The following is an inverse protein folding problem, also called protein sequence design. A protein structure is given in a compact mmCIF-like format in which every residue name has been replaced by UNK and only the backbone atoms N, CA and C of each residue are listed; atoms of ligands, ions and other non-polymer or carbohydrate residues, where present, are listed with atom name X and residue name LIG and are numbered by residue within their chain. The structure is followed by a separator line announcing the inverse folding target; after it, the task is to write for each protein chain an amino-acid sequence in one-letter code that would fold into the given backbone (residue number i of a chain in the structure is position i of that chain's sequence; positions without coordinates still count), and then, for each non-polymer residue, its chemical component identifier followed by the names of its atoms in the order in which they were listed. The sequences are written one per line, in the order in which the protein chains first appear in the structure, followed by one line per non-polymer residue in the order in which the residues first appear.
data_IF_391952742793
#
_entry.id   IF_391952742793
#
_cell.length_a   1.000
_cell.length_b   1.000
_cell.length_c   1.000
_cell.angle_alpha   90.00
_cell.angle_beta   90.00
_cell.angle_gamma   90.00
#
_symmetry.space_group_name_H-M   'P 1'
#
loop_
_entity.id
_entity.type
_entity.pdbx_description
1 polymer ?
#
# COMPACT_ATOMS: atom_id res chain seq x y z
N UNK A 1 19.18 -11.55 -3.51
CA UNK A 1 18.39 -11.52 -4.56
C UNK A 1 17.49 -10.47 -4.43
N UNK A 2 17.59 -8.93 -4.66
CA UNK A 2 16.97 -7.89 -4.02
C UNK A 2 15.47 -7.73 -4.38
N UNK A 3 14.55 -7.65 -3.61
CA UNK A 3 13.30 -7.27 -4.28
C UNK A 3 13.00 -6.09 -4.68
N UNK A 4 12.80 -5.96 -5.88
CA UNK A 4 12.78 -4.44 -6.33
C UNK A 4 12.23 -3.57 -5.76
N UNK A 5 12.24 -2.52 -4.79
CA UNK A 5 11.79 -2.00 -4.10
C UNK A 5 11.67 -1.16 -4.89
N UNK A 6 10.64 -0.59 -5.19
CA UNK A 6 10.06 0.86 -6.23
C UNK A 6 10.80 2.00 -5.58
N UNK A 7 12.15 2.88 -6.05
CA UNK A 7 12.77 3.78 -5.06
C UNK A 7 11.96 4.56 -4.26
N UNK A 8 11.78 3.96 -2.67
CA UNK A 8 11.68 4.92 -2.15
C UNK A 8 9.58 5.02 -1.85
N UNK A 9 8.99 3.39 -2.04
CA UNK A 9 7.65 3.39 -2.16
C UNK A 9 7.39 1.69 -0.81
N UNK A 10 6.94 2.22 0.13
CA UNK A 10 7.17 1.04 1.17
C UNK A 10 5.44 1.10 2.02
N UNK A 11 5.09 -0.47 2.03
CA UNK A 11 3.41 -0.43 2.77
C UNK A 11 4.23 -0.52 4.10
N UNK A 12 3.63 0.58 4.81
CA UNK A 12 4.25 0.29 6.35
C UNK A 12 2.56 -0.27 7.50
N UNK A 13 1.45 -0.38 6.52
CA UNK A 13 0.29 -0.72 7.28
C UNK A 13 -0.81 -1.11 6.37
N UNK A 14 -1.60 -2.82 6.93
CA UNK A 14 -2.39 -3.03 6.93
C UNK A 14 -3.56 -3.23 7.46
N UNK A 15 -4.75 -2.86 7.41
CA UNK A 15 -5.82 -2.83 8.48
C UNK A 15 -6.85 -3.60 8.02
N UNK A 16 -7.10 -4.87 8.06
CA UNK A 16 -8.40 -5.78 7.55
C UNK A 16 -9.19 -5.41 8.38
N UNK A 17 -9.31 -4.93 9.35
CA UNK A 17 -10.91 -4.75 9.88
C UNK A 17 -11.90 -3.88 9.68
N UNK A 18 -12.99 -4.21 9.82
CA UNK A 18 -14.01 -3.18 9.10
C UNK A 18 -14.47 -2.12 10.50
N UNK A 19 -13.35 -1.59 11.33
CA UNK A 19 -13.72 -0.62 12.14
C UNK A 19 -13.31 0.47 12.39
N UNK A 20 -13.72 1.55 12.99
CA UNK A 20 -13.66 2.95 13.30
C UNK A 20 -12.12 3.32 13.75
N UNK A 21 -11.26 3.86 13.17
CA UNK A 21 -9.85 4.27 13.90
C UNK A 21 -9.79 5.61 13.66
N UNK A 22 -10.07 6.27 14.31
CA UNK A 22 -9.31 8.11 14.63
C UNK A 22 -9.98 8.80 13.32
N UNK A 23 -9.92 9.17 12.46
CA UNK A 23 -10.21 9.68 10.92
C UNK A 23 -10.62 8.50 10.37
N UNK A 24 -10.12 7.52 10.17
CA UNK A 24 -10.24 6.93 9.26
C UNK A 24 -11.56 5.67 10.10
N UNK A 25 -12.45 4.94 8.75
CA UNK A 25 -13.60 4.30 9.65
C UNK A 25 -13.34 2.83 8.01
N UNK A 26 -12.91 1.69 8.46
CA UNK A 26 -12.84 0.28 7.44
C UNK A 26 -11.42 0.03 7.05
N UNK A 27 -11.32 -0.87 6.27
CA UNK A 27 -9.90 -1.56 6.00
C UNK A 27 -9.19 -0.73 5.17
N UNK A 28 -8.13 -0.57 5.37
CA UNK A 28 -7.37 0.22 4.73
C UNK A 28 -5.72 -0.56 4.16
N UNK A 29 -4.86 0.12 3.13
CA UNK A 29 -3.47 -0.18 3.15
C UNK A 29 -3.16 1.35 3.27
N UNK A 30 -1.96 1.11 4.31
CA UNK A 30 -0.98 2.56 4.32
C UNK A 30 0.27 2.13 3.51
N UNK A 31 0.33 3.12 2.36
CA UNK A 31 1.64 2.81 1.37
C UNK A 31 2.56 4.83 1.99
N UNK A 32 3.77 4.51 1.94
CA UNK A 32 4.33 5.10 2.59
C UNK A 32 5.59 5.47 1.24
N UNK A 33 5.85 6.94 0.95
CA UNK A 33 7.35 7.30 0.16
C UNK A 33 8.29 7.68 1.09
N UNK A 34 9.49 6.32 1.44
CA UNK A 34 10.28 6.35 2.33
C UNK A 34 11.61 7.01 1.70
N UNK A 35 11.63 7.65 0.49
CA UNK A 35 12.80 7.96 -0.29
C UNK A 35 12.66 9.69 0.38
N UNK A 36 14.21 10.24 -0.49
CA UNK A 36 14.33 11.58 0.03
C UNK A 36 13.47 12.74 -1.23
N UNK A 37 13.18 12.01 -2.30
CA UNK A 37 12.20 12.74 -3.22
C UNK A 37 10.84 12.38 -3.82
N UNK A 38 10.42 13.56 -3.80
CA UNK A 38 8.95 13.30 -4.38
C UNK A 38 8.78 11.98 -5.40
N UNK A 39 7.39 10.91 -4.96
CA UNK A 39 7.12 9.96 -5.41
C UNK A 39 5.58 9.97 -6.30
N UNK A 40 5.62 10.83 -7.73
CA UNK A 40 4.88 10.02 -8.57
C UNK A 40 3.83 8.75 -8.62
N UNK A 41 2.94 8.34 -8.38
CA UNK A 41 2.12 7.40 -8.03
C UNK A 41 0.97 6.74 -9.27
N UNK A 42 0.99 7.85 -10.01
CA UNK A 42 0.39 8.39 -11.63
C UNK A 42 0.52 6.65 -12.50
N UNK A 43 -0.62 6.10 -12.40
CA UNK A 43 -0.63 4.55 -12.59
C UNK A 43 -0.41 3.46 -12.22
N UNK A 44 -0.21 3.86 -10.89
CA UNK A 44 0.33 2.27 -9.54
C UNK A 44 -1.29 1.54 -9.32
N UNK A 45 -0.79 0.29 -9.51
CA UNK A 45 -2.10 -0.39 -8.93
C UNK A 45 -1.83 -1.00 -7.38
N UNK A 46 -2.80 -1.03 -6.86
CA UNK A 46 -2.94 -1.64 -5.46
C UNK A 46 -4.33 -3.16 -5.93
N UNK A 47 -3.66 -4.31 -5.63
CA UNK A 47 -4.57 -5.55 -5.53
C UNK A 47 -4.30 -6.52 -4.19
N UNK A 48 -5.07 -7.09 -3.97
CA UNK A 48 -5.12 -8.20 -3.01
C UNK A 48 -5.20 -9.75 -3.99
N UNK A 49 -4.26 -10.47 -3.45
CA UNK A 49 -4.60 -11.72 -4.35
C UNK A 49 -4.94 -12.55 -4.09
N UNK A 50 -6.64 -12.50 -3.68
CA UNK A 50 -8.08 -13.40 -3.44
C UNK A 50 -8.58 -12.24 -4.42
N UNK A 51 -8.67 -11.45 -5.09
CA UNK A 51 -9.54 -10.28 -5.46
C UNK A 51 -8.80 -9.85 -6.86
N UNK A 52 -8.45 -10.47 -8.22
CA UNK A 52 -8.61 -9.41 -9.14
C UNK A 52 -9.24 -8.05 -9.00
N UNK A 53 -8.97 -7.11 -8.18
CA UNK A 53 -9.70 -5.71 -8.69
C UNK A 53 -8.57 -5.27 -9.92
N UNK A 54 -9.44 -5.08 -10.74
CA UNK A 54 -9.17 -3.69 -11.85
C UNK A 54 -8.37 -3.03 -10.94
N UNK A 55 -6.70 -2.58 -11.91
CA UNK A 55 -6.17 -1.40 -10.93
C UNK A 55 -6.86 -0.37 -11.13
N UNK A 56 -6.84 0.65 -10.12
CA UNK A 56 -6.97 2.01 -9.81
C UNK A 56 -6.24 2.93 -10.15
N UNK A 57 -6.67 3.16 -11.64
CA UNK A 57 -5.99 4.54 -12.76
C UNK A 57 -6.82 5.38 -12.54
N UNK A 58 -6.66 6.58 -11.78
CA UNK A 58 -5.07 7.53 -12.25
C UNK A 58 -5.05 8.28 -10.23
N UNK A 59 -3.99 7.88 -10.24
CA UNK A 59 -3.29 8.56 -8.97
C UNK A 59 -2.46 10.33 -9.84
N UNK A 60 -3.56 11.27 -9.55
CA UNK A 60 -2.59 12.35 -9.87
C UNK A 60 -2.13 12.88 -8.01
N UNK A 61 -1.51 11.86 -7.79
CA UNK A 61 -0.80 12.25 -6.02
C UNK A 61 0.48 12.62 -6.11
N UNK A 62 0.94 12.86 -6.05
CA UNK A 62 2.66 12.96 -6.50
C UNK A 62 2.82 12.91 -4.40
N UNK A 63 2.96 11.85 -4.20
CA UNK A 63 4.00 11.47 -2.06
C UNK A 63 5.32 12.16 -2.46
N UNK A 64 5.15 13.37 -1.61
CA UNK A 64 5.98 14.00 -0.33
C UNK A 64 6.96 12.86 0.01
N UNK A 65 8.55 13.25 0.35
CA UNK A 65 9.00 12.27 1.28
C UNK A 65 8.79 12.47 2.74
N UNK A 66 8.56 11.40 2.59
CA UNK A 66 8.00 10.82 4.38
C UNK A 66 6.30 11.00 4.46
N UNK A 67 5.51 11.09 3.57
CA UNK A 67 4.25 11.31 3.33
C UNK A 67 3.54 9.93 2.97
N UNK A 68 2.68 9.92 3.36
CA UNK A 68 1.47 8.45 3.42
C UNK A 68 0.23 8.60 2.76
N UNK A 69 -0.28 7.61 2.34
CA UNK A 69 -1.63 7.77 1.81
C UNK A 69 -2.15 6.38 2.11
N UNK A 70 -3.17 6.76 2.49
CA UNK A 70 -3.86 5.10 3.07
C UNK A 70 -5.30 5.33 2.34
N UNK A 71 -5.37 4.20 1.91
CA UNK A 71 -6.11 3.73 0.25
C UNK A 71 -7.33 2.91 0.94
N UNK A 72 -8.10 3.13 1.49
CA UNK A 72 -9.71 2.45 1.92
C UNK A 72 -9.92 1.39 0.68
N UNK A 73 -10.12 0.13 0.79
CA UNK A 73 -10.01 -0.82 0.72
C UNK A 73 -11.47 -1.29 0.01
N UNK A 74 -12.84 -0.37 -0.27
CA UNK A 74 -13.93 -0.53 -0.06
C UNK A 74 -14.03 0.62 -1.27
N UNK A 75 -15.29 0.39 -1.75
CA UNK A 75 -16.04 1.10 -2.77
C UNK A 75 -16.34 2.72 -2.50
N UNK A 76 -16.18 3.07 -3.82
CA UNK A 76 -15.89 4.34 -4.01
C UNK A 76 -14.68 4.54 -5.56
N UNK A 77 -14.88 5.50 -5.92
CA UNK A 77 -14.48 5.79 -7.67
C UNK A 77 -13.29 6.59 -7.22
N UNK A 78 -11.97 6.33 -6.67
CA UNK A 78 -10.54 7.08 -6.53
C UNK A 78 -10.97 8.06 -5.76
N UNK A 79 -12.15 8.34 -4.40
CA UNK A 79 -12.34 9.84 -4.38
C UNK A 79 -11.16 10.28 -3.27
N UNK A 80 -10.56 11.19 -3.42
CA UNK A 80 -10.14 11.58 -2.15
C UNK A 80 -10.76 12.55 -1.20
N UNK A 81 -10.73 11.31 -0.18
CA UNK A 81 -11.43 12.13 1.15
C UNK A 81 -10.79 12.91 2.10
N UNK A 82 -10.03 12.88 2.52
CA UNK A 82 -9.17 13.86 2.59
C UNK A 82 -7.16 14.52 2.28
N UNK A 83 -6.72 15.59 1.92
CA UNK A 83 -5.60 15.59 1.58
C UNK A 83 -5.14 16.59 2.60
N UNK A 84 -4.51 16.27 3.73
CA UNK A 84 -3.61 16.38 5.02
C UNK A 84 -2.28 16.49 5.24
N UNK A 85 -1.13 17.31 4.48
CA UNK A 85 0.08 16.60 4.70
C UNK A 85 0.56 16.44 5.84
N UNK A 86 0.89 15.35 6.64
CA UNK A 86 1.59 14.46 5.18
C UNK A 86 0.79 12.91 5.10
N UNK A 87 -0.46 13.22 5.57
CA UNK A 87 -1.51 11.89 5.20
C UNK A 87 -2.34 12.47 4.09
N UNK A 88 -2.39 11.37 3.68
CA UNK A 88 -3.68 11.35 2.53
C UNK A 88 -4.77 10.03 2.15
N UNK A 89 -5.71 10.51 2.51
CA UNK A 89 -7.06 9.55 2.32
C UNK A 89 -7.65 9.16 1.35
N UNK A 90 -7.46 8.00 0.52
CA UNK A 90 -8.75 8.02 -0.58
C UNK A 90 -9.48 6.69 -0.74
N UNK A 91 -10.10 6.37 -1.64
CA UNK A 91 -10.49 4.95 -2.07
C UNK A 91 -9.69 4.34 -2.36
N UNK A 92 -9.56 3.36 -2.65
CA UNK A 92 -8.72 2.23 -3.76
C UNK A 92 -9.92 1.60 -4.46
N UNK A 93 -11.40 1.96 -4.45
CA UNK A 93 -12.46 1.53 -5.50
C UNK A 93 -12.91 0.23 -5.95
N UNK A 94 -12.19 0.00 -4.99
CA UNK A 94 -12.44 -2.04 -5.08
C UNK A 94 -14.08 -1.92 -4.74
N UNK A 95 -14.77 -2.98 -5.27
CA UNK A 95 -16.48 -2.99 -5.20
C UNK A 95 -17.24 -3.28 -3.64
N UNK A 96 -15.85 -4.09 -3.05
CA UNK A 96 -16.48 -4.67 -2.17
C UNK A 96 -15.13 -4.84 -1.11
N UNK A 97 -15.05 -4.15 0.61
CA UNK A 97 -14.09 -4.42 1.01
C UNK A 97 -13.47 -5.97 1.07
N UNK A 98 -12.30 -5.46 0.63
CA UNK A 98 -11.13 -6.89 0.36
C UNK A 98 -10.44 -7.45 1.02
N UNK A 99 -10.13 -6.81 2.26
CA UNK A 99 -8.96 -7.17 3.23
C UNK A 99 -9.94 -8.12 4.06
N UNK A 100 -8.94 -9.58 4.22
CA UNK A 100 -9.54 -10.55 4.88
C UNK A 100 -8.81 -10.61 6.69
N UNK A 101 -9.63 -10.58 7.75
CA UNK A 101 -9.03 -10.92 9.03
C UNK A 101 -8.47 -11.61 9.59
N UNK A 102 -8.51 -13.12 8.73
CA UNK A 102 -7.20 -14.23 8.94
C UNK A 102 -6.01 -14.04 7.98
N UNK A 103 -6.07 -13.17 7.27
CA UNK A 103 -4.80 -12.47 6.71
C UNK A 103 -4.85 -12.53 4.75
N UNK A 104 -3.83 -12.13 4.26
CA UNK A 104 -4.04 -12.64 2.39
C UNK A 104 -2.37 -11.81 2.49
N UNK A 105 -2.16 -11.19 1.13
CA UNK A 105 -1.17 -10.52 0.23
C UNK A 105 -2.03 -9.89 -0.57
N UNK A 106 -0.88 -8.27 -0.50
CA UNK A 106 -1.12 -7.28 -0.93
C UNK A 106 -0.10 -7.40 -1.70
N UNK A 107 -0.35 -6.73 -3.25
CA UNK A 107 0.23 -6.28 -4.20
C UNK A 107 0.43 -5.06 -5.22
N UNK A 108 1.55 -4.34 -4.86
CA UNK A 108 1.79 -3.03 -5.33
C UNK A 108 2.57 -3.58 -7.01
N UNK A 109 1.71 -2.75 -8.00
CA UNK A 109 2.20 -2.62 -9.63
C UNK A 109 2.15 -1.21 -9.63
N UNK A 110 3.64 -1.37 -10.57
CA UNK A 110 3.85 0.19 -11.18
C UNK A 110 2.86 0.65 -12.35
N UNK A 111 3.11 1.47 -13.65
CA UNK A 111 1.89 2.03 -14.32
C UNK A 111 2.46 1.02 -15.81
N UNK A 112 3.40 -0.01 -15.59
CA UNK A 112 3.54 -0.95 -16.86
C UNK A 112 3.62 -2.03 -16.27
N UNK A 113 2.56 -2.34 -14.69
CA UNK A 113 1.58 -3.65 -14.49
C UNK A 113 2.93 -4.30 -13.85
N UNK A 114 4.28 -3.86 -13.57
CA UNK A 114 5.03 -5.08 -13.04
C UNK A 114 4.89 -4.87 -11.53
N UNK A 115 5.38 -5.73 -10.47
CA UNK A 115 5.05 -5.81 -9.47
C UNK A 115 6.16 -5.18 -9.16
N UNK A 116 6.25 -4.16 -7.86
CA UNK A 116 7.23 -3.59 -7.03
C UNK A 116 6.86 -3.69 -5.26
N UNK A 117 6.17 -4.33 -4.98
CA UNK A 117 5.99 -4.54 -3.73
C UNK A 117 4.93 -5.60 -3.38
N UNK A 118 5.14 -6.80 -2.61
CA UNK A 118 4.49 -7.96 -2.30
C UNK A 118 4.48 -7.63 -0.61
N UNK A 119 3.57 -7.87 -0.15
CA UNK A 119 3.16 -7.97 1.49
C UNK A 119 2.44 -9.09 1.68
N UNK A 120 2.47 -10.24 2.37
CA UNK A 120 1.78 -11.08 2.78
C UNK A 120 1.29 -10.42 4.38
N UNK A 121 0.02 -10.97 4.73
CA UNK A 121 -0.53 -10.52 6.28
C UNK A 121 -1.36 -11.48 7.13
N UNK A 122 -1.10 -11.47 8.35
CA UNK A 122 -1.99 -12.49 9.28
C UNK A 122 -2.75 -12.15 9.72
N UNK A 123 -3.54 -12.47 10.69
CA UNK A 123 -4.69 -12.69 11.82
C UNK A 123 -3.80 -11.70 12.66
N UNK A 124 -4.92 -10.09 12.63
CA UNK A 124 -4.74 -9.03 13.01
C UNK A 124 -4.14 -7.68 12.42
N UNK A 125 -3.70 -8.06 10.79
CA UNK A 125 -2.44 -6.63 10.62
C UNK A 125 -1.94 -6.44 10.52
N UNK A 126 -1.08 -5.97 9.42
CA UNK A 126 0.79 -6.40 9.42
C UNK A 126 1.80 -7.44 9.64
N UNK A 127 2.36 -8.12 8.23
CA UNK A 127 3.86 -8.55 8.86
C UNK A 127 4.61 -7.39 8.47
N UNK A 128 5.30 -6.68 9.44
CA UNK A 128 6.63 -6.27 9.45
C UNK A 128 7.33 -6.55 8.58
N UNK A 129 8.00 -5.77 7.76
CA UNK A 129 8.79 -5.39 6.89
C UNK A 129 10.18 -6.98 7.22
N UNK A 130 10.11 -7.71 6.03
CA UNK A 130 11.29 -8.06 5.95
C UNK A 130 12.05 -7.03 5.11
N UNK A 131 13.02 -6.20 5.61
CA UNK A 131 14.08 -5.60 5.04
C UNK A 131 14.83 -6.94 4.84
N UNK A 132 15.04 -7.15 3.70
CA UNK A 132 16.64 -8.26 3.54
C UNK A 132 17.93 -7.51 3.43
N UNK A 133 18.12 -7.49 4.85
CA UNK A 133 19.25 -7.42 5.35
C UNK A 133 20.56 -7.91 4.63
N UNK A 134 20.81 -8.08 3.02
CA UNK A 134 21.61 -8.44 2.74
C UNK A 134 22.78 -7.97 2.55
N UNK A 135 23.77 -7.15 3.57
CA UNK A 135 25.21 -7.91 3.65
C UNK A 135 25.97 -7.70 5.14
N UNK A 136 26.78 -8.53 5.37
CA UNK A 136 27.76 -9.28 4.63
C UNK A 136 28.33 -10.65 5.39
N UNK A 137 29.16 -11.77 4.54
CA UNK A 137 30.38 -12.43 4.71
C UNK A 137 30.64 -12.42 6.33
N UNK A 138 30.73 -13.18 7.04
CA UNK A 138 32.36 -13.56 7.59
C UNK A 138 32.46 -14.95 7.36
N UNK A 139 33.50 -15.34 7.16
CA UNK A 139 33.77 -16.79 7.02
C UNK A 139 34.95 -16.82 8.11
N UNK A 140 34.72 -17.87 9.10
CA UNK A 140 35.95 -18.88 10.00
C UNK A 140 35.70 -20.53 9.97
#
# INVERSE_FOLDING_TARGET
MGTPTAAGLAIVEIYPTQEQRGFISGEYVALRNTGDESLDLSGYGLSASDRSGEPIDTYSLTLEPGATLYALTRSGDGTMLATSPPGYLRFAGFDEPVLDDEGGTIVVTDPDGDTVLEQSYGSGGAATSMVDETNGTESR
#
